data_IF_756254221250
#
_entry.id   IF_756254221250
#
_cell.length_a   1.000
_cell.length_b   1.000
_cell.length_c   1.000
_cell.angle_alpha   90.00
_cell.angle_beta   90.00
_cell.angle_gamma   90.00
#
_symmetry.space_group_name_H-M   'P 1'
#
loop_
_entity.id
_entity.type
_entity.pdbx_description
1 polymer ?
#
# COMPACT_ATOMS: atom_id res chain seq x y z
N UNK A 1 19.51 -18.18 -12.09
CA UNK A 1 20.41 -17.68 -11.43
C UNK A 1 20.51 -19.11 -10.58
N UNK A 2 21.49 -19.49 -10.39
CA UNK A 2 21.51 -21.05 -9.59
C UNK A 2 22.24 -19.90 -7.84
N UNK A 3 21.86 -21.15 -7.04
CA UNK A 3 21.63 -21.08 -5.42
C UNK A 3 23.23 -20.24 -4.77
N UNK A 4 24.47 -20.68 -5.86
CA UNK A 4 26.06 -20.31 -5.48
C UNK A 4 25.79 -18.91 -6.08
N UNK A 5 25.79 -18.98 -7.25
CA UNK A 5 25.78 -17.55 -7.69
C UNK A 5 24.99 -16.13 -7.02
N UNK A 6 23.26 -16.35 -6.68
CA UNK A 6 22.97 -15.93 -5.46
C UNK A 6 23.73 -15.40 -4.32
N UNK A 7 24.05 -16.42 -3.19
CA UNK A 7 24.76 -16.13 -2.28
C UNK A 7 26.08 -15.66 -1.95
N UNK A 8 26.99 -15.72 -3.88
CA UNK A 8 27.59 -14.45 -3.47
C UNK A 8 27.68 -13.26 -3.95
N UNK A 9 26.69 -13.30 -4.79
CA UNK A 9 26.14 -11.59 -4.84
C UNK A 9 25.49 -11.40 -3.91
N UNK A 10 24.61 -11.75 -2.82
CA UNK A 10 24.47 -10.71 -1.51
C UNK A 10 25.71 -10.54 -0.58
N UNK A 11 26.71 -12.02 -0.52
CA UNK A 11 28.18 -11.72 -0.15
C UNK A 11 28.50 -10.41 -0.37
N UNK A 12 28.90 -10.22 -1.76
CA UNK A 12 29.20 -9.06 -2.17
C UNK A 12 28.52 -7.85 -1.81
N UNK A 13 27.35 -7.60 -1.73
CA UNK A 13 26.46 -6.93 -1.37
C UNK A 13 26.48 -6.02 0.25
N UNK A 14 26.86 -7.38 0.90
CA UNK A 14 27.62 -7.02 1.97
C UNK A 14 28.54 -6.30 2.54
N UNK A 15 29.34 -6.78 1.83
CA UNK A 15 30.66 -6.59 1.78
C UNK A 15 30.77 -4.89 1.17
N UNK A 16 30.35 -4.76 0.02
CA UNK A 16 29.54 -3.16 -0.36
C UNK A 16 29.25 -2.42 0.85
N UNK A 17 28.27 -2.23 1.03
CA UNK A 17 27.37 -2.03 2.07
C UNK A 17 27.75 -1.81 3.55
N UNK A 18 29.47 -2.70 3.65
CA UNK A 18 29.52 -2.69 5.12
C UNK A 18 28.90 -3.33 6.26
N UNK A 19 27.82 -4.08 5.78
CA UNK A 19 26.79 -4.44 6.77
C UNK A 19 26.29 -5.84 6.99
N UNK A 20 25.83 -6.31 7.85
CA UNK A 20 25.55 -7.69 7.11
C UNK A 20 23.77 -7.55 7.18
N UNK A 21 23.23 -8.29 6.22
CA UNK A 21 21.96 -8.01 5.86
C UNK A 21 21.06 -9.44 5.97
N UNK A 22 21.90 -10.44 6.36
CA UNK A 22 20.87 -12.22 6.59
C UNK A 22 21.72 -12.74 7.95
N UNK A 23 20.96 -13.04 8.21
CA UNK A 23 21.36 -14.41 9.54
C UNK A 23 21.77 -15.71 9.39
N UNK A 24 22.98 -16.15 8.98
CA UNK A 24 22.50 -17.35 8.46
C UNK A 24 22.24 -18.63 9.74
N UNK A 25 21.40 -18.95 9.74
CA UNK A 25 21.67 -20.43 11.23
C UNK A 25 22.58 -21.36 10.99
N UNK A 26 23.14 -21.96 12.40
CA UNK A 26 23.55 -23.15 11.97
C UNK A 26 22.67 -24.24 11.09
N UNK A 27 23.47 -25.29 10.70
CA UNK A 27 22.81 -26.46 9.92
C UNK A 27 21.62 -26.70 10.58
N UNK A 28 20.31 -26.59 9.06
CA UNK A 28 18.94 -26.88 9.40
C UNK A 28 17.97 -25.17 10.38
N UNK A 29 18.54 -24.24 10.44
CA UNK A 29 17.51 -23.21 10.78
C UNK A 29 17.53 -22.32 9.39
N UNK A 30 16.38 -21.84 9.53
CA UNK A 30 15.83 -20.65 8.05
C UNK A 30 16.91 -19.74 8.14
N UNK A 31 17.60 -19.37 6.91
CA UNK A 31 17.94 -17.71 7.07
C UNK A 31 17.04 -16.97 7.31
N UNK A 32 17.59 -15.80 8.24
CA UNK A 32 16.38 -14.21 8.51
C UNK A 32 17.11 -13.17 7.95
N UNK A 33 16.71 -12.02 7.98
CA UNK A 33 16.84 -11.14 7.38
C UNK A 33 17.26 -10.28 8.93
N UNK A 34 18.54 -9.60 8.56
CA UNK A 34 18.86 -8.41 9.62
C UNK A 34 17.59 -7.09 9.69
N UNK A 35 17.82 -5.78 10.69
CA UNK A 35 16.91 -5.26 10.22
C UNK A 35 17.61 -4.32 8.97
N UNK A 36 18.48 -4.07 8.88
CA UNK A 36 19.51 -3.53 7.71
C UNK A 36 19.12 -4.42 6.51
N UNK A 37 18.89 -5.61 6.27
CA UNK A 37 18.63 -6.44 5.62
C UNK A 37 16.72 -6.36 5.64
N UNK A 38 16.04 -6.04 6.31
CA UNK A 38 14.57 -6.13 6.18
C UNK A 38 14.51 -4.59 5.36
N UNK A 39 15.39 -3.46 5.46
CA UNK A 39 15.27 -1.88 5.14
C UNK A 39 15.85 -2.12 3.53
N UNK A 40 16.76 -2.83 3.41
CA UNK A 40 17.01 -3.10 2.17
C UNK A 40 16.46 -3.86 0.98
N UNK A 41 15.92 -5.03 1.60
CA UNK A 41 14.22 -5.37 1.21
C UNK A 41 12.95 -4.58 0.98
N UNK A 42 12.98 -3.85 1.69
CA UNK A 42 11.98 -2.64 1.19
C UNK A 42 12.47 -1.74 0.24
N UNK A 43 13.46 -1.25 0.38
CA UNK A 43 13.89 -0.41 -0.75
C UNK A 43 14.05 -0.96 -1.87
N UNK A 44 14.46 -2.46 -2.00
CA UNK A 44 14.81 -3.01 -3.21
C UNK A 44 13.41 -3.16 -4.02
N UNK A 45 12.21 -3.48 -2.90
CA UNK A 45 11.43 -3.36 -3.65
C UNK A 45 10.72 -2.46 -4.45
N UNK A 46 10.44 -0.96 -3.83
CA UNK A 46 10.22 0.00 -3.85
C UNK A 46 11.11 0.39 -5.50
N UNK A 47 12.08 -0.04 -5.39
CA UNK A 47 13.09 0.29 -7.11
C UNK A 47 12.60 -0.52 -7.99
N UNK A 48 12.72 -1.81 -7.96
CA UNK A 48 12.23 -2.51 -8.87
C UNK A 48 10.39 -2.32 -9.07
N UNK A 49 9.69 -2.24 -8.52
CA UNK A 49 8.06 -1.63 -8.68
C UNK A 49 8.14 -0.35 -9.76
N UNK A 50 9.30 0.47 -9.10
CA UNK A 50 9.27 1.98 -9.83
C UNK A 50 9.91 1.34 -11.41
N UNK A 51 10.71 0.90 -11.57
CA UNK A 51 11.35 0.67 -12.64
C UNK A 51 10.47 -0.40 -13.69
N UNK A 52 9.60 -1.03 -13.31
CA UNK A 52 8.61 -1.96 -13.67
C UNK A 52 7.53 -1.13 -14.39
N UNK A 53 7.09 0.32 -13.03
CA UNK A 53 6.27 1.22 -13.51
C UNK A 53 7.02 1.92 -14.77
N UNK A 54 8.16 2.52 -14.65
CA UNK A 54 8.45 3.44 -15.75
C UNK A 54 8.87 2.56 -17.34
N UNK A 55 9.20 1.48 -17.06
CA UNK A 55 9.12 0.40 -18.65
C UNK A 55 7.58 0.37 -19.18
N UNK A 56 6.54 0.13 -18.11
CA UNK A 56 5.19 0.09 -18.87
C UNK A 56 4.31 1.66 -19.16
N UNK A 57 4.68 2.58 -18.75
CA UNK A 57 4.85 4.00 -19.33
C UNK A 57 5.38 4.17 -20.65
N UNK A 58 6.24 3.36 -21.55
CA UNK A 58 6.72 3.22 -22.62
C UNK A 58 6.20 2.69 -23.23
N UNK A 59 5.60 1.33 -23.02
CA UNK A 59 4.44 0.39 -23.94
C UNK A 59 3.31 0.67 -24.39
N UNK A 60 3.04 1.97 -24.08
CA UNK A 60 1.97 3.02 -24.63
C UNK A 60 1.38 2.36 -26.11
N UNK A 61 0.07 1.85 -26.25
CA UNK A 61 -0.03 1.69 -27.99
C UNK A 61 -2.24 2.57 -27.67
N UNK A 62 -1.52 3.15 -28.50
CA UNK A 62 -3.23 3.98 -28.39
C UNK A 62 -4.40 2.87 -29.08
N UNK A 63 -3.99 2.18 -29.56
CA UNK A 63 -5.24 1.02 -29.83
C UNK A 63 -5.47 0.05 -29.16
N UNK A 64 -4.23 -0.21 -28.38
CA UNK A 64 -4.69 -1.38 -27.48
C UNK A 64 -4.44 -0.83 -26.36
N UNK A 65 -4.82 -0.24 -25.59
CA UNK A 65 -4.65 0.50 -23.92
C UNK A 65 -4.51 -0.84 -22.70
N UNK A 66 -3.45 -0.97 -22.66
CA UNK A 66 -3.02 -1.62 -21.59
C UNK A 66 -1.91 -0.67 -20.69
N UNK A 67 -2.10 -1.39 -19.57
CA UNK A 67 -1.05 -1.19 -18.13
C UNK A 67 -1.49 -1.24 -16.84
N UNK A 68 -0.58 -0.51 -15.88
CA UNK A 68 -1.06 -0.64 -14.60
C UNK A 68 -1.72 0.25 -14.03
N UNK A 69 -2.55 0.09 -12.94
CA UNK A 69 -3.01 1.46 -12.06
C UNK A 69 -2.96 1.21 -10.63
N UNK A 70 -2.36 1.60 -10.08
CA UNK A 70 -2.00 1.74 -8.87
C UNK A 70 -2.66 2.50 -7.89
N UNK A 71 -3.56 1.99 -7.20
CA UNK A 71 -4.05 3.00 -5.97
C UNK A 71 -4.40 2.55 -4.72
N UNK A 72 -4.04 3.80 -3.89
CA UNK A 72 -3.82 3.12 -2.21
C UNK A 72 -4.95 4.07 -1.44
N UNK A 73 -5.00 3.55 -0.60
CA UNK A 73 -5.91 3.99 0.66
C UNK A 73 -6.37 2.84 1.75
N UNK A 74 -6.86 3.38 2.99
CA UNK A 74 -7.65 3.22 3.91
C UNK A 74 -9.22 2.14 3.87
N UNK A 75 -9.51 1.50 4.66
CA UNK A 75 -10.63 0.13 4.63
C UNK A 75 -11.48 1.34 4.25
N UNK A 76 -12.27 2.07 3.50
CA UNK A 76 -13.19 2.80 3.88
C UNK A 76 -14.20 2.23 2.45
N UNK A 77 -15.63 2.52 3.36
CA UNK A 77 -16.80 2.42 2.46
C UNK A 77 -16.72 3.46 0.96
N UNK A 78 -15.80 4.27 0.89
CA UNK A 78 -15.11 4.59 -0.28
C UNK A 78 -14.59 4.61 -1.50
N UNK A 79 -14.18 2.82 -1.23
CA UNK A 79 -13.31 2.02 -1.95
C UNK A 79 -13.63 1.28 -2.69
N UNK A 80 -15.59 1.36 -2.37
CA UNK A 80 -16.47 0.71 -3.50
C UNK A 80 -16.49 1.63 -4.79
N UNK A 81 -16.82 3.11 -4.65
CA UNK A 81 -16.73 3.69 -5.83
C UNK A 81 -15.36 3.18 -6.51
N UNK A 82 -13.85 3.06 -6.28
CA UNK A 82 -13.35 2.60 -7.05
C UNK A 82 -13.46 1.34 -7.27
N UNK A 83 -13.92 0.30 -6.74
CA UNK A 83 -14.20 -1.14 -7.00
C UNK A 83 -14.92 -0.82 -8.34
N UNK A 84 -15.87 -0.31 -8.31
CA UNK A 84 -17.26 -0.07 -9.21
C UNK A 84 -16.57 0.25 -10.41
N UNK A 85 -16.06 1.28 -10.64
CA UNK A 85 -15.33 2.20 -11.62
C UNK A 85 -14.24 1.15 -12.27
N UNK A 86 -13.73 0.83 -11.34
CA UNK A 86 -12.64 -0.81 -11.81
C UNK A 86 -13.34 -1.48 -13.10
N UNK A 87 -14.32 -2.37 -12.65
CA UNK A 87 -15.21 -2.89 -13.06
C UNK A 87 -15.54 -2.26 -13.73
N UNK A 88 -16.29 -1.74 -14.65
CA UNK A 88 -16.49 -0.83 -15.67
C UNK A 88 -15.94 -0.62 -16.76
N UNK A 89 -14.10 -0.33 -15.81
CA UNK A 89 -13.60 -0.14 -16.60
C UNK A 89 -12.57 -1.15 -17.65
N UNK A 90 -12.82 -2.20 -17.06
CA UNK A 90 -12.18 -3.34 -17.00
C UNK A 90 -12.99 -4.10 -18.39
N UNK A 91 -14.39 -3.98 -18.43
CA UNK A 91 -15.48 -4.19 -19.61
C UNK A 91 -14.53 -3.90 -20.93
N UNK A 92 -14.27 -2.58 -20.74
CA UNK A 92 -14.18 -1.66 -22.00
C UNK A 92 -12.53 -1.76 -22.38
N UNK A 93 -11.68 -1.39 -21.62
CA UNK A 93 -10.37 -2.04 -21.15
C UNK A 93 -9.84 -3.07 -20.36
N UNK A 94 -9.61 -4.45 -20.96
CA UNK A 94 -9.27 -5.41 -20.19
C UNK A 94 -8.52 -5.98 -20.03
N UNK A 95 -7.27 -5.29 -20.44
CA UNK A 95 -6.02 -5.49 -20.58
C UNK A 95 -5.10 -4.45 -19.39
N UNK A 96 -5.86 -3.40 -18.61
CA UNK A 96 -5.82 -2.74 -17.62
C UNK A 96 -6.10 -3.79 -16.34
N UNK A 97 -4.85 -3.59 -15.77
CA UNK A 97 -4.38 -4.27 -14.21
C UNK A 97 -4.54 -3.05 -13.18
N UNK A 98 -5.50 -3.52 -12.11
CA UNK A 98 -5.11 -2.72 -10.99
C UNK A 98 -4.87 -3.53 -9.99
N UNK A 99 -3.61 -2.39 -8.99
CA UNK A 99 -3.01 -2.76 -7.68
C UNK A 99 -3.66 -2.10 -6.62
N UNK A 100 -3.94 -2.67 -5.55
CA UNK A 100 -4.57 -2.12 -4.32
C UNK A 100 -3.66 -2.23 -3.06
N UNK A 101 -3.23 -0.92 -2.80
CA UNK A 101 -2.35 -0.64 -1.54
C UNK A 101 -3.08 -0.64 -0.15
N UNK A 102 -3.37 -1.29 0.63
CA UNK A 102 -4.29 -1.17 2.11
C UNK A 102 -2.94 -0.23 2.80
N UNK A 103 -3.08 0.74 3.29
CA UNK A 103 -2.37 1.66 4.47
C UNK A 103 -3.38 2.75 4.87
N UNK A 104 -2.18 3.05 5.91
CA UNK A 104 -3.00 4.91 6.79
C UNK A 104 -2.66 5.70 5.61
N UNK A 105 -3.04 7.10 6.34
CA UNK A 105 -3.10 8.34 5.41
C UNK A 105 -1.38 8.75 5.17
N UNK A 106 -0.85 8.28 5.94
CA UNK A 106 1.05 8.73 5.73
C UNK A 106 1.65 7.80 4.51
N UNK A 107 1.23 6.46 5.00
CA UNK A 107 2.02 5.70 4.00
C UNK A 107 1.47 5.84 2.15
N UNK A 108 0.34 6.22 2.66
CA UNK A 108 -0.27 6.07 1.18
C UNK A 108 0.30 8.04 0.29
N UNK A 109 0.17 8.59 0.98
CA UNK A 109 1.04 9.97 1.33
C UNK A 109 2.31 9.77 0.15
N UNK A 110 3.51 8.62 1.56
CA UNK A 110 4.70 8.85 1.03
C UNK A 110 4.95 8.04 -0.23
N UNK A 111 4.32 7.05 -0.78
CA UNK A 111 3.86 6.46 -1.83
C UNK A 111 3.79 6.98 -2.81
N UNK A 112 2.20 7.90 -2.73
CA UNK A 112 2.06 9.06 -4.32
C UNK A 112 3.56 10.12 -4.09
N UNK A 113 4.14 9.81 -3.39
CA UNK A 113 5.26 11.67 -3.39
C UNK A 113 6.77 10.59 -3.90
N UNK A 114 6.17 9.08 -4.11
CA UNK A 114 7.72 8.69 -4.57
C UNK A 114 7.16 8.01 -5.97
N UNK A 115 5.79 8.42 -6.21
CA UNK A 115 5.56 7.72 -7.69
C UNK A 115 5.31 6.08 -7.79
N UNK A 116 4.75 5.84 -7.03
CA UNK A 116 4.58 4.26 -6.54
C UNK A 116 3.32 4.18 -6.49
N UNK A 117 2.09 5.18 -6.62
CA UNK A 117 0.87 5.24 -6.45
C UNK A 117 0.50 5.72 -7.55
N UNK A 118 -0.28 6.26 -8.63
CA UNK A 118 -1.10 6.71 -9.58
C UNK A 118 -2.36 7.43 -8.33
N UNK A 119 -2.65 6.83 -7.56
CA UNK A 119 -4.21 7.55 -6.53
C UNK A 119 -4.11 7.57 -5.75
N UNK A 120 -4.41 8.11 -4.57
CA UNK A 120 -4.72 8.06 -3.16
C UNK A 120 -6.45 8.08 -2.93
N UNK A 121 -6.51 7.33 -1.44
CA UNK A 121 -7.99 7.76 -0.94
C UNK A 121 -7.83 8.24 0.36
N UNK A 122 -7.95 9.72 0.86
CA UNK A 122 -7.78 10.32 1.63
C UNK A 122 -9.04 10.58 2.47
N UNK A 123 -9.16 10.02 3.75
CA UNK A 123 -10.23 10.28 4.72
C UNK A 123 -9.48 12.09 5.05
N UNK A 124 -10.69 12.81 5.05
CA UNK A 124 -10.61 14.80 5.64
C UNK A 124 -10.40 14.76 7.13
N UNK A 125 -9.47 15.46 7.76
CA UNK A 125 -8.54 16.17 6.91
C UNK A 125 -7.34 16.03 6.50
N UNK A 126 -6.96 16.31 5.07
CA UNK A 126 -5.82 15.96 4.47
C UNK A 126 -5.04 16.95 3.94
N UNK A 127 -3.70 17.48 3.92
CA UNK A 127 -3.25 18.17 3.00
C UNK A 127 -3.05 18.18 1.88
N UNK A 128 -3.61 18.79 0.86
CA UNK A 128 -4.16 18.89 -0.26
C UNK A 128 -3.03 19.81 -1.51
N UNK A 129 -2.17 20.42 -0.84
CA UNK A 129 -1.41 21.35 -1.86
C UNK A 129 -0.56 20.85 -2.94
N UNK A 130 0.28 19.49 -2.77
CA UNK A 130 1.12 19.35 -3.97
C UNK A 130 0.33 17.75 -4.83
N UNK A 131 -1.00 18.00 -4.30
CA UNK A 131 -1.72 17.13 -5.31
C UNK A 131 -3.03 17.66 -5.96
N UNK A 132 -3.25 17.24 -7.16
CA UNK A 132 -4.44 17.38 -8.05
C UNK A 132 -5.69 16.22 -7.46
N UNK A 133 -6.59 16.86 -6.54
CA UNK A 133 -7.98 16.11 -5.90
C UNK A 133 -9.17 16.35 -6.75
N UNK A 134 -9.96 15.10 -6.09
CA UNK A 134 -11.84 14.99 -6.50
C UNK A 134 -12.68 14.48 -5.21
N UNK A 135 -13.44 15.66 -4.57
CA UNK A 135 -14.19 15.19 -3.37
C UNK A 135 -15.16 14.05 -4.11
N UNK A 136 -15.29 12.85 -3.33
CA UNK A 136 -15.86 11.73 -2.92
C UNK A 136 -17.05 12.71 -2.17
N UNK A 137 -18.25 12.37 -2.77
CA UNK A 137 -19.85 12.93 -2.34
C UNK A 137 -20.12 11.93 -1.08
N UNK A 138 -19.02 10.65 -1.09
CA UNK A 138 -19.98 9.47 -0.09
C UNK A 138 -19.11 10.05 0.97
N UNK A 139 -19.68 9.74 2.44
CA UNK A 139 -18.85 9.92 3.53
C UNK A 139 -19.13 8.89 4.32
N UNK A 140 -18.17 8.63 5.26
CA UNK A 140 -17.96 7.31 5.78
C UNK A 140 -18.60 7.28 7.23
N UNK A 141 -19.65 6.14 7.76
CA UNK A 141 -19.49 6.68 9.08
C UNK A 141 -19.00 5.12 10.01
N UNK A 142 -18.29 6.49 11.27
CA UNK A 142 -18.14 6.11 12.29
C UNK A 142 -18.87 5.19 12.94
N UNK A 143 -18.23 4.29 13.51
CA UNK A 143 -18.59 3.59 14.19
C UNK A 143 -17.79 2.85 16.02
N UNK A 144 -18.37 2.69 16.55
CA UNK A 144 -17.72 2.09 17.92
C UNK A 144 -17.93 0.31 18.13
N UNK A 145 -16.91 -0.25 17.93
CA UNK A 145 -16.66 -1.77 18.17
C UNK A 145 -16.93 -1.96 19.60
N UNK A 146 -17.64 -2.76 20.31
CA UNK A 146 -17.69 -2.97 21.93
C UNK A 146 -18.28 -4.59 22.05
N UNK A 147 -17.99 -4.45 23.20
CA UNK A 147 -18.31 -6.20 23.81
C UNK A 147 -20.19 -6.12 23.78
N UNK A 148 -20.70 -6.88 23.53
CA UNK A 148 -22.22 -7.20 23.59
C UNK A 148 -22.71 -6.63 25.08
N UNK A 149 -22.34 -6.66 25.98
CA UNK A 149 -22.38 -6.57 26.99
C UNK A 149 -22.42 -5.11 27.64
N UNK A 150 -21.74 -4.43 26.83
CA UNK A 150 -21.33 -3.07 27.27
C UNK A 150 -22.61 -2.22 27.67
N UNK A 151 -22.71 -1.66 28.69
CA UNK A 151 -23.61 -0.69 28.53
C UNK A 151 -24.17 0.54 27.72
N UNK A 152 -23.15 0.72 26.87
CA UNK A 152 -23.53 1.74 25.35
C UNK A 152 -23.63 0.91 24.14
N UNK A 153 -23.82 -0.50 24.15
CA UNK A 153 -24.38 -1.23 23.42
C UNK A 153 -25.45 -1.30 23.42
N UNK A 154 -26.42 -0.65 24.08
CA UNK A 154 -27.92 -0.56 24.90
C UNK A 154 -28.48 0.95 23.54
N UNK A 155 -27.37 1.54 23.50
CA UNK A 155 -27.69 2.89 22.45
C UNK A 155 -27.53 2.75 20.91
N UNK A 156 -28.77 3.71 21.02
CA UNK A 156 -28.93 3.43 19.04
C UNK A 156 -27.52 4.96 18.57
N UNK A 157 -26.91 5.55 19.10
CA UNK A 157 -25.65 6.09 18.50
C UNK A 157 -24.94 6.60 20.34
N UNK A 158 -23.59 6.75 19.79
CA UNK A 158 -22.65 7.36 20.64
C UNK A 158 -22.25 8.82 20.11
N UNK A 159 -22.16 9.54 21.29
CA UNK A 159 -21.74 10.42 21.45
C UNK A 159 -20.39 10.96 21.93
N UNK A 160 -19.56 11.64 21.69
CA UNK A 160 -18.01 12.00 22.42
C UNK A 160 -18.05 12.05 23.46
N UNK A 161 -19.43 12.67 24.39
CA UNK A 161 -19.75 12.59 25.83
C UNK A 161 -19.71 11.18 25.94
N UNK A 162 -20.28 10.25 25.54
CA UNK A 162 -20.40 9.27 26.12
C UNK A 162 -19.00 7.98 26.53
N UNK A 163 -18.09 8.71 25.61
CA UNK A 163 -16.50 8.13 25.84
C UNK A 163 -15.77 8.71 26.80
N UNK A 164 -16.11 9.88 27.47
CA UNK A 164 -15.10 10.48 28.35
C UNK A 164 -15.31 9.62 29.51
N UNK A 165 -15.58 8.79 29.92
CA UNK A 165 -15.88 8.12 31.43
C UNK A 165 -15.82 6.61 30.90
N UNK A 166 -15.20 6.15 30.36
CA UNK A 166 -14.88 4.31 29.83
C UNK A 166 -13.28 4.65 29.84
N UNK A 167 -12.51 3.97 30.33
CA UNK A 167 -11.61 3.44 30.98
C UNK A 167 -10.65 2.84 29.03
#
# INVERSE_FOLDING_TARGET
ITQPILSRQLMDLELELKTKLLIRGKRNKKITLTDEGKLLKSRAQEIVELANKTESEFLYDEKNVVGDIYIGGGETDSMRIVAKTAKKLCKKYPNINYHLYSGNGEDVKEKLDKGLLDFGLFIEPFDKKDFGFINLKQKDRWGLLMKKDSPLAKKEYITPQDLKNIP
#
